data_IF_017505005643
#
_entry.id   IF_017505005643
#
_cell.length_a   1.000
_cell.length_b   1.000
_cell.length_c   1.000
_cell.angle_alpha   90.00
_cell.angle_beta   90.00
_cell.angle_gamma   90.00
#
_symmetry.space_group_name_H-M   'P 1'
#
loop_
_entity.id
_entity.type
_entity.pdbx_description
1 polymer ?
#
# COMPACT_ATOMS: atom_id res chain seq x y z
N UNK A 1 -19.15 23.83 -12.01
CA UNK A 1 -19.61 23.21 -10.29
C UNK A 1 -18.71 23.82 -9.01
N UNK A 2 -19.66 24.27 -7.89
CA UNK A 2 -19.07 24.75 -6.67
C UNK A 2 -18.85 23.28 -5.63
N UNK A 3 -17.71 22.99 -5.67
CA UNK A 3 -17.55 21.87 -4.77
C UNK A 3 -18.70 21.78 -2.80
N UNK A 4 -19.35 20.87 -2.86
CA UNK A 4 -19.80 21.14 -1.80
C UNK A 4 -18.97 21.47 -0.82
N UNK A 5 -19.41 22.82 -0.09
CA UNK A 5 -18.48 23.43 1.37
C UNK A 5 -18.67 22.21 2.34
N UNK A 6 -17.90 21.73 2.92
CA UNK A 6 -18.43 20.84 3.68
C UNK A 6 -18.27 21.72 4.84
N UNK A 7 -19.04 21.35 5.46
CA UNK A 7 -19.72 22.40 7.24
C UNK A 7 -18.08 22.18 7.74
N UNK A 8 -17.75 23.51 8.33
CA UNK A 8 -16.68 24.01 8.86
C UNK A 8 -16.31 22.36 10.52
N UNK A 9 -15.77 21.78 10.56
CA UNK A 9 -15.43 20.95 11.28
C UNK A 9 -15.24 21.27 12.61
N UNK A 10 -15.74 20.42 13.82
CA UNK A 10 -15.54 21.04 15.47
C UNK A 10 -13.92 20.46 16.22
N UNK A 11 -13.49 21.05 16.71
CA UNK A 11 -12.79 20.17 17.39
C UNK A 11 -13.11 18.44 18.17
N UNK A 12 -14.06 18.57 18.55
CA UNK A 12 -14.98 17.46 19.19
C UNK A 12 -15.26 16.25 17.94
N UNK A 13 -15.53 16.86 16.52
CA UNK A 13 -15.83 16.16 15.31
C UNK A 13 -13.87 15.39 15.37
N UNK A 14 -13.25 16.23 14.95
CA UNK A 14 -11.76 15.50 14.59
C UNK A 14 -11.41 14.88 15.91
N UNK A 15 -11.47 15.13 17.19
CA UNK A 15 -11.21 14.11 17.88
C UNK A 15 -12.01 12.64 17.96
N UNK A 16 -12.93 13.10 17.34
CA UNK A 16 -14.24 11.63 17.61
C UNK A 16 -13.52 10.69 16.40
N UNK A 17 -13.26 11.51 15.18
CA UNK A 17 -12.29 11.01 14.18
C UNK A 17 -11.25 10.49 14.11
N UNK A 18 -10.50 10.77 15.14
CA UNK A 18 -9.20 10.31 15.08
C UNK A 18 -9.13 9.73 16.32
N UNK A 19 -10.31 9.21 17.27
CA UNK A 19 -10.30 8.21 18.11
C UNK A 19 -10.78 6.78 17.68
N UNK A 20 -11.50 6.82 16.68
CA UNK A 20 -11.99 6.25 15.77
C UNK A 20 -10.71 5.39 14.89
N UNK A 21 -9.26 6.03 14.98
CA UNK A 21 -8.39 5.64 13.96
C UNK A 21 -7.63 4.90 14.74
N UNK A 22 -6.51 3.97 13.83
CA UNK A 22 -5.64 2.58 14.58
C UNK A 22 -4.58 3.36 15.50
N UNK A 23 -3.87 2.91 15.88
CA UNK A 23 -2.33 3.76 16.44
C UNK A 23 -2.72 4.46 17.75
N UNK A 24 -3.91 4.84 18.21
CA UNK A 24 -4.23 5.79 19.29
C UNK A 24 -3.47 7.07 18.46
N UNK A 25 -4.06 7.36 17.43
CA UNK A 25 -3.07 8.66 16.91
C UNK A 25 -3.92 9.95 17.83
N UNK A 26 -5.16 9.65 17.89
CA UNK A 26 -5.42 11.18 19.33
C UNK A 26 -4.68 11.05 20.29
N UNK A 27 -4.50 10.52 21.08
CA UNK A 27 -2.88 10.66 22.29
C UNK A 27 -1.82 11.79 21.74
N UNK A 28 -1.71 11.60 20.74
CA UNK A 28 -0.49 12.66 20.17
C UNK A 28 -0.66 13.50 19.82
N UNK A 29 -1.94 13.37 18.76
CA UNK A 29 -2.61 14.37 18.05
C UNK A 29 -3.84 15.76 18.58
N UNK A 30 -3.66 15.23 19.52
CA UNK A 30 -5.02 16.16 20.34
C UNK A 30 -4.28 17.37 20.57
N UNK A 31 -3.15 17.47 21.15
CA UNK A 31 -2.92 19.17 21.82
C UNK A 31 -2.20 19.85 20.48
N UNK A 32 -1.84 19.11 19.44
CA UNK A 32 -1.75 20.19 18.35
C UNK A 32 -3.25 20.55 17.34
N UNK A 33 -4.08 19.88 17.62
CA UNK A 33 -5.25 20.44 17.17
C UNK A 33 -6.36 21.20 17.76
N UNK A 34 -5.93 20.76 19.14
CA UNK A 34 -6.45 21.62 20.28
C UNK A 34 -6.02 23.35 19.96
N UNK A 35 -5.38 23.53 19.79
CA UNK A 35 -4.62 24.43 19.18
C UNK A 35 -4.47 25.43 17.96
N UNK A 36 -4.97 24.60 17.39
CA UNK A 36 -4.96 25.05 15.69
C UNK A 36 -6.23 24.97 15.85
N UNK A 37 -7.50 24.79 16.63
CA UNK A 37 -8.92 25.10 16.79
C UNK A 37 -9.29 26.42 17.60
N UNK A 38 -8.15 27.18 18.37
CA UNK A 38 -8.10 27.51 19.53
C UNK A 38 -7.32 29.26 18.57
N UNK A 39 -6.82 28.89 17.68
CA UNK A 39 -6.10 30.22 16.87
C UNK A 39 -6.73 30.48 15.48
N UNK A 40 -7.14 29.51 14.77
CA UNK A 40 -7.65 29.39 13.26
C UNK A 40 -8.74 30.68 13.10
N UNK A 41 -9.92 30.44 13.91
CA UNK A 41 -10.75 32.14 13.81
C UNK A 41 -9.88 33.70 13.73
N UNK A 42 -8.61 33.40 14.12
CA UNK A 42 -7.84 34.82 14.35
C UNK A 42 -6.64 35.05 13.15
N UNK A 43 -7.01 33.98 12.44
CA UNK A 43 -5.65 33.25 11.49
C UNK A 43 -5.97 34.59 10.52
N UNK A 44 -4.90 35.48 9.63
CA UNK A 44 -5.00 35.91 8.44
C UNK A 44 -4.82 34.82 6.90
N UNK A 45 -5.63 35.38 5.81
CA UNK A 45 -5.74 34.70 4.80
C UNK A 45 -4.95 33.70 4.39
N UNK A 46 -3.41 34.41 4.50
CA UNK A 46 -2.66 33.05 3.68
C UNK A 46 -2.35 32.02 4.94
N UNK A 47 -1.75 32.13 6.22
CA UNK A 47 -1.32 31.27 7.18
C UNK A 47 -2.83 30.54 7.41
N UNK A 48 -4.22 30.94 7.02
CA UNK A 48 -5.32 29.99 7.25
C UNK A 48 -5.53 28.91 6.45
N UNK A 49 -4.63 29.86 4.97
CA UNK A 49 -5.04 28.52 4.10
C UNK A 49 -4.08 27.07 4.30
N UNK A 50 -2.75 27.86 4.63
CA UNK A 50 -1.88 26.89 4.66
C UNK A 50 -2.35 25.77 6.19
N UNK A 51 -2.41 26.34 7.21
CA UNK A 51 -2.73 25.61 8.73
C UNK A 51 -4.41 25.28 8.34
N UNK A 52 -4.91 25.44 7.76
CA UNK A 52 -6.22 24.04 6.69
C UNK A 52 -5.31 23.33 5.74
N UNK A 53 -4.99 23.60 5.61
CA UNK A 53 -4.48 22.00 4.67
C UNK A 53 -3.78 21.21 5.08
N UNK A 54 -2.57 21.26 6.29
CA UNK A 54 -2.17 20.82 7.24
C UNK A 54 -3.17 19.93 8.07
N UNK A 55 -4.42 20.90 9.12
CA UNK A 55 -5.42 20.51 9.17
C UNK A 55 -6.12 19.26 8.33
N UNK A 56 -6.77 19.33 7.36
CA UNK A 56 -6.96 18.66 6.43
C UNK A 56 -6.22 17.46 6.52
N UNK A 57 -4.91 17.44 6.44
CA UNK A 57 -4.00 16.13 6.46
C UNK A 57 -3.89 15.30 7.57
N UNK A 58 -3.99 15.98 9.04
CA UNK A 58 -4.12 15.44 10.15
C UNK A 58 -5.09 14.41 10.62
N UNK A 59 -6.20 14.36 9.45
CA UNK A 59 -7.50 13.73 9.61
C UNK A 59 -7.09 12.49 8.93
N UNK A 60 -6.34 13.04 7.27
CA UNK A 60 -5.94 11.90 6.87
C UNK A 60 -5.35 10.16 7.89
N UNK A 61 -5.65 8.87 7.08
CA UNK A 61 -5.14 7.94 7.77
C UNK A 61 -3.88 7.92 7.48
N UNK A 62 -2.81 7.56 8.74
CA UNK A 62 -1.39 7.60 8.65
C UNK A 62 -0.69 7.14 7.86
N UNK A 63 -0.98 6.00 7.34
CA UNK A 63 -0.25 5.25 6.04
C UNK A 63 -0.26 6.14 5.12
N UNK A 64 -1.02 7.26 4.60
CA UNK A 64 -1.17 8.17 3.51
C UNK A 64 0.06 9.07 3.96
N UNK A 65 0.26 9.10 5.10
CA UNK A 65 1.61 10.82 5.26
C UNK A 65 2.91 10.75 4.68
N UNK A 66 3.13 11.70 4.26
CA UNK A 66 4.11 11.74 3.54
C UNK A 66 5.37 12.13 4.64
N UNK A 67 4.95 12.58 5.62
CA UNK A 67 5.72 12.89 6.97
C UNK A 67 5.24 12.73 8.18
N UNK A 68 5.46 13.51 9.40
CA UNK A 68 4.53 13.78 10.49
C UNK A 68 4.20 14.75 10.29
N UNK A 69 2.56 15.20 9.75
CA UNK A 69 1.68 16.41 9.59
C UNK A 69 1.76 16.86 10.91
N UNK A 70 1.07 16.19 12.04
CA UNK A 70 1.12 16.87 13.30
C UNK A 70 2.57 17.70 13.88
N UNK A 71 3.33 17.31 13.80
CA UNK A 71 4.70 17.37 14.51
C UNK A 71 4.80 19.02 13.14
N UNK A 72 5.25 19.03 12.19
CA UNK A 72 4.72 19.95 11.23
C UNK A 72 4.12 21.47 11.55
N UNK A 73 2.32 20.39 11.84
CA UNK A 73 1.72 21.78 12.14
C UNK A 73 1.75 22.38 13.51
N UNK A 74 2.41 21.22 14.81
CA UNK A 74 2.97 22.04 15.66
C UNK A 74 3.90 22.84 15.56
N UNK A 75 4.67 22.85 14.91
CA UNK A 75 5.96 23.68 14.79
C UNK A 75 5.11 24.55 13.80
N UNK A 76 4.60 25.22 13.11
CA UNK A 76 3.92 26.01 12.64
C UNK A 76 2.81 26.76 13.58
N UNK A 77 2.61 26.42 14.41
CA UNK A 77 1.63 26.62 15.53
C UNK A 77 2.46 27.97 16.63
N UNK A 78 3.76 26.90 17.17
CA UNK A 78 4.38 27.76 17.84
C UNK A 78 5.01 28.85 17.32
N UNK A 79 5.25 29.12 15.81
CA UNK A 79 5.86 30.04 15.20
C UNK A 79 4.68 31.33 15.68
N UNK A 80 3.44 30.68 15.16
CA UNK A 80 2.23 31.61 14.34
C UNK A 80 1.34 32.21 16.18
N UNK A 81 1.60 31.31 17.18
CA UNK A 81 1.17 31.98 18.17
C UNK A 81 1.74 33.16 19.16
N UNK A 82 3.41 33.22 18.45
CA UNK A 82 4.23 34.28 18.75
C UNK A 82 4.30 35.32 18.17
N UNK A 83 2.96 35.39 17.15
CA UNK A 83 2.66 36.42 16.40
C UNK A 83 4.01 37.01 15.05
N UNK A 84 4.90 35.59 14.96
CA UNK A 84 5.64 35.35 14.02
C UNK A 84 5.18 34.87 12.57
N UNK A 85 5.22 35.45 11.38
CA UNK A 85 4.92 34.72 10.14
C UNK A 85 5.78 33.73 10.01
N UNK A 86 5.32 32.40 8.94
CA UNK A 86 5.64 31.57 8.67
C UNK A 86 7.22 31.49 7.57
N UNK A 87 8.40 31.06 7.68
CA UNK A 87 8.92 31.20 6.90
C UNK A 87 8.89 30.51 5.72
N UNK A 88 9.52 31.28 4.46
CA UNK A 88 9.62 30.61 3.05
C UNK A 88 9.73 29.02 2.90
N UNK A 89 10.30 28.06 3.75
CA UNK A 89 10.77 26.97 3.91
C UNK A 89 9.66 26.17 4.15
N UNK A 90 8.38 26.46 5.37
CA UNK A 90 7.47 26.01 5.56
C UNK A 90 6.18 26.07 4.96
N UNK A 91 6.18 27.19 3.85
CA UNK A 91 5.36 27.43 3.46
C UNK A 91 5.21 26.48 2.36
N UNK A 92 6.15 26.08 1.80
CA UNK A 92 6.41 25.34 0.19
C UNK A 92 6.66 24.28 0.75
N UNK A 93 7.10 24.05 1.81
CA UNK A 93 7.05 22.41 2.59
C UNK A 93 5.46 22.24 2.55
N UNK A 94 4.77 22.79 2.92
CA UNK A 94 2.74 22.46 2.90
C UNK A 94 2.41 22.83 1.91
N UNK A 95 2.29 23.59 0.77
CA UNK A 95 2.22 23.76 -0.25
C UNK A 95 2.33 22.93 -1.49
N UNK A 96 3.40 22.08 -1.57
CA UNK A 96 4.17 20.94 -2.02
C UNK A 96 3.24 20.11 -1.51
N UNK A 97 2.41 20.04 -0.31
CA UNK A 97 1.13 18.79 -0.08
C UNK A 97 0.54 18.36 -0.98
N UNK A 98 -0.21 17.61 -1.70
CA UNK A 98 -1.20 17.16 -2.18
C UNK A 98 -2.57 17.49 -1.99
N UNK A 99 -3.60 17.67 -2.85
CA UNK A 99 -5.09 17.41 -2.28
C UNK A 99 -4.95 16.19 -1.63
N UNK A 100 -5.48 15.81 -0.37
CA UNK A 100 -6.15 15.03 0.75
C UNK A 100 -7.31 14.12 -0.43
N UNK A 101 -7.03 12.71 0.06
CA UNK A 101 -7.33 11.65 -0.69
C UNK A 101 -8.80 11.94 -0.05
N UNK A 102 -9.89 11.45 -1.03
CA UNK A 102 -11.16 11.46 -0.88
C UNK A 102 -11.82 10.84 0.53
N UNK A 103 -12.93 10.85 0.86
CA UNK A 103 -13.25 10.09 2.12
C UNK A 103 -13.39 8.61 2.02
N UNK A 104 -13.78 8.22 1.00
CA UNK A 104 -14.04 6.37 1.03
C UNK A 104 -12.73 6.10 0.87
N UNK A 105 -11.49 7.21 -0.11
CA UNK A 105 -10.32 6.50 -0.02
C UNK A 105 -9.66 6.24 1.45
N UNK A 106 -10.16 7.23 2.17
CA UNK A 106 -9.55 7.15 4.13
C UNK A 106 -10.27 6.31 4.71
N UNK A 107 -11.46 6.10 4.53
CA UNK A 107 -11.99 5.46 4.99
C UNK A 107 -11.59 3.73 4.84
N UNK A 108 -11.34 2.96 3.57
CA UNK A 108 -11.02 2.26 3.32
C UNK A 108 -9.38 1.90 4.26
N UNK A 109 -8.90 2.66 4.19
CA UNK A 109 -7.10 2.73 4.16
C UNK A 109 -7.49 2.76 5.79
N UNK A 110 -8.04 3.47 6.60
CA UNK A 110 -8.11 3.52 7.78
C UNK A 110 -8.61 1.84 8.58
N UNK A 111 -9.90 1.70 7.72
CA UNK A 111 -10.30 -0.32 7.91
C UNK A 111 -8.76 -1.00 7.72
N UNK A 112 -7.98 -1.19 6.95
CA UNK A 112 -6.96 -1.59 6.76
C UNK A 112 -6.06 -1.25 7.91
N UNK A 113 -5.68 -0.08 8.05
CA UNK A 113 -5.08 0.27 9.61
C UNK A 113 -5.09 -0.64 10.74
N UNK A 114 -6.82 -0.23 11.33
CA UNK A 114 -7.19 -1.56 11.94
C UNK A 114 -6.96 -2.56 12.39
N UNK A 115 -6.47 -3.48 11.23
CA UNK A 115 -6.78 -4.82 10.92
C UNK A 115 -4.89 -4.62 11.33
N UNK A 116 -4.56 -4.24 10.45
CA UNK A 116 -2.95 -4.13 10.73
C UNK A 116 -2.57 -4.12 12.66
N UNK A 117 -3.03 -2.92 13.06
CA UNK A 117 -2.72 -2.76 14.50
C UNK A 117 -2.67 -4.04 15.00
N UNK A 118 -4.50 -4.26 14.93
CA UNK A 118 -4.58 -5.89 15.36
C UNK A 118 -3.58 -7.52 15.43
N UNK A 119 -2.67 -6.78 14.09
CA UNK A 119 -2.02 -7.80 13.64
C UNK A 119 -2.76 -9.09 12.35
N UNK A 120 -3.60 -8.33 12.27
CA UNK A 120 -4.66 -9.56 11.61
C UNK A 120 -4.42 -8.57 10.09
N UNK A 121 -3.15 -9.64 9.39
CA UNK A 121 -3.44 -9.19 8.10
C UNK A 121 -4.28 -10.41 6.69
N UNK A 122 -4.86 -11.58 7.49
CA UNK A 122 -5.67 -12.32 7.29
C UNK A 122 -6.56 -11.33 5.69
N UNK A 123 -7.02 -10.65 6.00
CA UNK A 123 -7.56 -10.07 4.58
C UNK A 123 -7.06 -10.09 3.19
N UNK A 124 -6.03 -10.18 3.57
CA UNK A 124 -4.43 -9.80 2.39
C UNK A 124 -3.92 -11.48 2.18
N UNK A 125 -3.66 -12.06 3.51
CA UNK A 125 -2.90 -13.35 3.51
C UNK A 125 -3.95 -14.58 3.38
N UNK A 126 -3.74 -15.57 2.41
CA UNK A 126 -4.91 -16.22 2.36
C UNK A 126 -4.10 -17.65 3.55
N UNK A 127 -2.60 -17.73 3.59
CA UNK A 127 -2.24 -18.85 4.42
C UNK A 127 -1.47 -19.16 5.60
N UNK A 128 -2.61 -18.78 6.08
CA UNK A 128 -2.08 -18.93 8.51
C UNK A 128 -1.62 -20.04 8.29
N UNK A 129 -2.08 -21.10 7.91
CA UNK A 129 -0.98 -22.78 8.47
C UNK A 129 0.44 -22.53 7.48
N UNK A 130 1.09 -21.70 6.89
CA UNK A 130 2.12 -21.38 6.64
C UNK A 130 2.73 -20.49 7.86
N UNK A 131 1.87 -20.07 8.35
CA UNK A 131 2.68 -18.99 9.42
C UNK A 131 2.77 -19.84 10.69
N UNK A 132 1.80 -21.04 11.28
CA UNK A 132 1.21 -21.43 12.21
C UNK A 132 2.30 -22.35 12.46
N UNK A 133 2.42 -23.13 11.36
CA UNK A 133 3.85 -24.39 11.11
C UNK A 133 5.21 -23.76 11.36
N UNK A 134 5.54 -22.75 10.86
CA UNK A 134 6.76 -21.68 11.14
C UNK A 134 6.70 -21.43 12.58
N UNK A 135 5.41 -21.11 13.27
CA UNK A 135 5.69 -20.66 14.81
C UNK A 135 5.73 -21.70 15.25
N UNK A 136 5.58 -22.62 15.36
CA UNK A 136 5.13 -23.99 16.19
C UNK A 136 6.83 -24.57 15.88
N UNK A 137 7.30 -24.72 14.54
CA UNK A 137 8.96 -24.93 14.85
C UNK A 137 9.68 -24.17 15.24
N UNK A 138 9.68 -23.02 15.09
CA UNK A 138 10.11 -21.92 16.02
C UNK A 138 9.95 -21.84 17.25
N UNK A 139 8.98 -22.11 18.06
CA UNK A 139 9.03 -22.48 19.69
C UNK A 139 9.50 -24.16 20.11
N UNK A 140 9.50 -24.54 19.15
CA UNK A 140 10.11 -26.00 19.38
C UNK A 140 11.74 -25.66 19.56
N UNK A 141 12.11 -24.87 19.15
CA UNK A 141 13.85 -24.51 18.89
C UNK A 141 14.35 -24.00 19.98
N UNK A 142 14.95 -24.83 20.77
CA UNK A 142 15.80 -24.49 22.00
C UNK A 142 16.94 -23.96 22.07
N UNK A 143 17.65 -23.41 20.64
CA UNK A 143 18.61 -22.51 20.20
C UNK A 143 18.31 -20.97 20.52
N UNK A 144 17.00 -21.05 20.02
CA UNK A 144 16.63 -19.78 19.51
C UNK A 144 16.24 -19.48 21.37
N UNK A 145 15.85 -19.90 22.51
CA UNK A 145 15.93 -19.88 23.73
C UNK A 145 17.26 -19.03 24.10
N UNK A 146 18.21 -20.35 24.05
CA UNK A 146 19.15 -20.15 24.05
C UNK A 146 20.08 -19.06 24.26
N UNK A 147 19.51 -18.65 22.11
CA UNK A 147 20.54 -17.10 22.07
C UNK A 147 19.88 -15.92 22.75
N UNK A 148 18.19 -16.23 23.05
CA UNK A 148 17.68 -15.28 23.76
C UNK A 148 18.22 -14.95 25.50
N UNK A 149 18.14 -16.23 25.74
CA UNK A 149 18.79 -15.86 27.15
C UNK A 149 20.12 -15.24 27.10
N UNK A 150 21.33 -15.68 26.58
CA UNK A 150 22.07 -15.23 26.26
C UNK A 150 21.92 -13.31 25.82
N UNK A 151 21.26 -13.42 25.54
CA UNK A 151 20.81 -11.92 25.40
C UNK A 151 20.31 -11.39 26.56
N UNK A 152 19.68 -11.82 27.32
CA UNK A 152 19.08 -11.45 28.59
C UNK A 152 20.02 -11.18 29.89
N UNK A 153 21.46 -11.88 29.50
CA UNK A 153 22.56 -11.90 30.61
C UNK A 153 22.78 -10.75 30.21
N UNK A 154 23.43 -10.67 28.90
CA UNK A 154 24.26 -9.39 28.56
C UNK A 154 23.33 -8.35 28.92
N UNK A 155 22.40 -7.99 28.33
CA UNK A 155 21.43 -6.62 28.29
C UNK A 155 20.62 -6.49 29.42
N UNK A 156 19.86 -5.50 29.92
CA UNK A 156 19.02 -4.96 30.77
C UNK A 156 17.60 -4.68 29.96
N UNK A 157 17.08 -6.05 29.20
CA UNK A 157 16.05 -5.78 27.98
C UNK A 157 14.66 -5.06 28.64
N UNK A 158 14.60 -4.39 29.29
CA UNK A 158 13.55 -3.91 29.98
C UNK A 158 13.77 -2.27 29.74
N UNK A 159 14.86 -1.66 29.49
CA UNK A 159 15.49 -0.49 28.80
C UNK A 159 14.74 -0.56 27.58
N UNK A 160 14.59 -1.58 26.61
CA UNK A 160 14.40 -1.59 25.92
C UNK A 160 12.83 -2.33 25.15
N UNK A 161 12.22 -2.42 26.51
CA UNK A 161 10.74 -2.54 26.28
C UNK A 161 9.84 -1.29 26.40
N UNK A 162 8.71 -1.96 24.77
CA UNK A 162 7.28 -0.65 25.24
C UNK A 162 6.83 -0.99 26.22
N UNK A 163 6.05 -0.11 26.53
CA UNK A 163 4.31 -0.34 27.30
C UNK A 163 4.07 -1.52 27.28
N UNK A 164 4.18 -2.38 26.47
CA UNK A 164 3.20 -3.76 26.14
C UNK A 164 4.40 -4.80 26.04
N UNK A 165 5.60 -4.38 26.97
CA UNK A 165 6.78 -5.36 26.89
C UNK A 165 6.99 -5.66 25.61
N UNK A 166 6.84 -5.37 24.35
CA UNK A 166 7.51 -5.90 23.14
C UNK A 166 8.76 -5.31 22.88
N UNK A 167 10.18 -5.41 22.33
CA UNK A 167 11.17 -5.17 21.49
C UNK A 167 11.07 -5.49 20.01
N UNK A 168 11.09 -4.44 19.28
CA UNK A 168 10.96 -4.71 17.90
C UNK A 168 12.55 -4.19 17.27
N UNK A 169 12.66 -5.08 16.51
CA UNK A 169 13.81 -4.80 15.32
C UNK A 169 13.69 -3.77 14.46
N UNK A 170 14.62 -3.36 14.21
CA UNK A 170 15.48 -1.63 13.16
C UNK A 170 14.72 -2.65 11.83
N UNK A 171 13.52 -1.40 11.38
CA UNK A 171 12.93 -2.14 9.95
C UNK A 171 14.10 -1.27 8.73
N UNK A 172 15.15 -0.26 9.35
CA UNK A 172 15.30 0.63 8.27
C UNK A 172 16.37 0.31 7.12
N UNK A 173 16.86 -1.03 7.69
CA UNK A 173 17.68 -1.68 6.59
C UNK A 173 17.39 -2.18 5.01
N UNK A 174 15.77 -2.47 5.81
CA UNK A 174 15.07 -2.83 4.14
C UNK A 174 13.90 -2.28 3.36
N UNK A 175 14.30 -0.78 3.60
CA UNK A 175 13.31 0.46 2.94
C UNK A 175 13.86 1.30 2.05
N UNK A 176 14.97 1.04 1.65
CA UNK A 176 16.21 2.47 1.58
C UNK A 176 16.59 3.09 2.06
N UNK A 177 17.81 2.65 2.35
CA UNK A 177 19.07 3.11 3.56
C UNK A 177 19.39 4.63 3.20
N UNK A 178 19.03 5.64 3.75
CA UNK A 178 19.21 6.70 3.31
C UNK A 178 21.01 6.74 3.78
N UNK A 179 22.11 7.74 3.41
CA UNK A 179 23.74 7.95 3.16
C UNK A 179 23.95 7.99 4.88
N UNK A 180 24.39 6.47 4.90
CA UNK A 180 25.22 6.28 6.42
C UNK A 180 24.32 5.16 6.94
N UNK A 181 24.66 4.00 7.53
CA UNK A 181 24.03 3.17 8.49
C UNK A 181 25.50 2.90 9.08
N UNK A 182 26.01 4.04 9.46
CA UNK A 182 26.99 3.52 10.67
C UNK A 182 27.07 2.54 11.85
N UNK A 183 28.09 1.94 12.38
CA UNK A 183 27.79 1.40 13.52
C UNK A 183 28.77 2.50 14.21
N UNK A 184 27.60 2.87 15.71
CA UNK A 184 28.64 4.04 16.60
C UNK A 184 28.28 3.14 17.41
N UNK A 185 29.16 2.39 18.61
CA UNK A 185 29.10 1.99 19.78
C UNK A 185 29.39 2.72 20.82
N UNK A 186 29.75 4.20 20.66
CA UNK A 186 30.15 4.98 21.26
C UNK A 186 27.97 5.53 21.93
N UNK A 187 27.29 5.17 20.79
CA UNK A 187 25.99 5.51 21.46
C UNK A 187 24.95 4.80 22.06
N UNK A 188 24.93 4.98 23.65
CA UNK A 188 23.55 4.13 24.19
C UNK A 188 22.71 3.49 23.68
N UNK A 189 22.77 1.75 23.66
CA UNK A 189 21.95 1.17 23.59
C UNK A 189 22.20 0.75 22.18
N UNK A 190 22.98 1.14 21.27
CA UNK A 190 23.61 0.84 19.68
C UNK A 190 24.00 -0.65 19.62
N UNK A 191 25.06 -0.90 20.61
CA UNK A 191 25.29 -2.69 21.13
C UNK A 191 24.26 -3.54 21.26
N UNK A 192 23.64 -2.92 21.98
CA UNK A 192 22.09 -3.78 22.41
C UNK A 192 20.88 -4.15 20.91
N UNK A 193 21.06 -2.71 20.22
CA UNK A 193 20.36 -2.46 19.14
C UNK A 193 21.34 -3.67 17.50
N UNK A 194 22.52 -3.38 17.67
CA UNK A 194 22.81 -4.74 16.69
C UNK A 194 22.69 -5.93 16.97
N UNK A 195 22.68 -6.58 18.42
CA UNK A 195 23.21 -7.92 18.98
C UNK A 195 21.13 -8.08 18.26
N UNK A 196 20.44 -7.77 19.28
CA UNK A 196 18.84 -7.94 18.71
C UNK A 196 18.75 -7.57 17.28
N UNK A 197 18.83 -6.88 16.44
CA UNK A 197 18.64 -7.09 15.47
C UNK A 197 19.15 -8.01 14.63
N UNK A 198 20.47 -8.59 14.62
CA UNK A 198 21.56 -10.07 14.65
C UNK A 198 20.24 -11.05 14.85
N UNK A 199 19.70 -10.80 16.37
CA UNK A 199 18.65 -12.31 16.57
C UNK A 199 17.71 -12.37 15.47
N UNK A 200 17.39 -10.91 15.72
CA UNK A 200 16.14 -11.45 14.92
C UNK A 200 16.08 -11.65 13.50
N UNK A 201 17.08 -11.09 12.80
CA UNK A 201 17.65 -11.51 11.56
C UNK A 201 17.92 -13.02 11.41
N UNK A 202 18.57 -13.89 12.99
CA UNK A 202 18.76 -15.38 12.48
C UNK A 202 17.07 -15.92 12.38
N UNK A 203 16.60 -15.19 13.42
CA UNK A 203 15.34 -16.19 13.88
C UNK A 203 14.34 -15.97 13.08
N UNK A 204 14.23 -14.76 11.86
CA UNK A 204 13.37 -14.35 11.33
C UNK A 204 12.12 -13.99 12.17
N UNK A 205 12.58 -13.22 13.21
CA UNK A 205 11.45 -12.38 14.01
C UNK A 205 11.53 -10.89 13.83
N UNK A 206 9.73 -10.37 14.07
CA UNK A 206 9.40 -9.37 14.34
C UNK A 206 10.26 -8.45 14.71
N UNK A 207 10.26 -9.39 16.19
CA UNK A 207 10.81 -8.70 17.48
C UNK A 207 10.15 -9.87 18.75
N UNK A 208 10.34 -9.65 19.88
CA UNK A 208 10.30 -10.17 20.87
C UNK A 208 8.98 -9.67 22.06
N UNK A 209 8.21 -10.36 22.44
CA UNK A 209 7.23 -9.65 23.48
C UNK A 209 7.22 -10.48 24.67
N UNK A 210 7.70 -10.08 25.67
CA UNK A 210 8.90 -10.52 26.99
C UNK A 210 9.36 -11.95 26.86
N UNK A 211 8.85 -13.54 26.77
CA UNK A 211 10.28 -14.00 25.93
C UNK A 211 9.30 -14.96 24.86
N UNK A 212 7.92 -14.22 24.48
CA UNK A 212 7.61 -15.21 23.20
C UNK A 212 8.23 -14.25 22.00
N UNK A 213 8.36 -15.29 21.44
CA UNK A 213 8.88 -14.60 19.56
C UNK A 213 7.85 -14.50 19.28
N UNK A 214 8.11 -12.36 18.34
CA UNK A 214 6.88 -12.32 17.54
C UNK A 214 7.63 -12.58 15.89
N UNK A 215 7.13 -13.60 15.40
CA UNK A 215 7.41 -14.38 13.58
C UNK A 215 7.18 -13.56 13.19
N UNK A 216 8.31 -12.94 12.23
CA UNK A 216 7.92 -12.22 11.07
C UNK A 216 7.03 -12.44 10.16
N UNK A 217 5.92 -11.84 9.59
CA UNK A 217 4.71 -12.32 8.85
C UNK A 217 4.92 -11.70 7.24
N UNK A 218 4.43 -12.48 6.38
CA UNK A 218 4.14 -12.06 5.06
C UNK A 218 2.77 -11.10 5.30
N UNK A 219 3.63 -9.43 5.08
CA UNK A 219 2.67 -8.34 4.80
C UNK A 219 2.58 -7.70 3.58
N UNK A 220 1.47 -7.03 3.69
CA UNK A 220 1.23 -5.71 2.76
C UNK A 220 1.03 -4.59 2.78
N UNK A 221 2.06 -3.51 2.73
CA UNK A 221 1.99 -2.47 3.57
C UNK A 221 1.69 -1.57 2.74
N UNK A 222 0.95 -0.88 2.57
CA UNK A 222 0.36 0.73 1.89
C UNK A 222 1.37 1.97 2.57
N UNK A 223 1.69 2.78 1.68
CA UNK A 223 2.20 3.71 1.47
C UNK A 223 1.40 5.11 0.89
N UNK A 224 2.40 6.04 1.35
CA UNK A 224 1.95 7.54 -0.10
C UNK A 224 2.42 7.47 -1.26
N UNK A 225 3.96 6.56 -1.71
CA UNK A 225 4.29 5.88 -2.81
C UNK A 225 3.56 4.89 -3.76
N UNK A 226 3.30 4.07 -3.09
CA UNK A 226 2.91 2.71 -3.54
C UNK A 226 2.58 1.81 -2.53
N UNK A 227 2.67 0.30 -3.17
CA UNK A 227 1.81 -1.06 -2.54
C UNK A 227 3.23 -1.39 -2.11
N UNK A 228 4.27 -1.99 -1.02
CA UNK A 228 4.89 -2.80 -0.67
C UNK A 228 4.54 -4.06 0.19
N UNK A 229 4.77 -5.09 -0.29
CA UNK A 229 4.79 -6.53 -0.11
C UNK A 229 6.20 -7.01 0.45
N UNK A 230 6.54 -7.26 1.53
CA UNK A 230 7.24 -8.31 2.45
C UNK A 230 7.15 -9.63 2.62
N UNK A 231 8.24 -10.27 2.12
CA UNK A 231 7.68 -12.23 2.06
C UNK A 231 8.92 -11.98 2.75
N UNK A 232 8.71 -13.12 4.12
CA UNK A 232 9.26 -13.68 4.79
C UNK A 232 10.73 -14.38 4.39
N UNK A 233 12.01 -14.63 4.36
CA UNK A 233 12.84 -15.16 4.24
C UNK A 233 12.56 -16.79 4.33
N UNK A 234 11.77 -17.09 5.09
CA UNK A 234 11.10 -18.54 5.88
C UNK A 234 10.26 -18.84 5.08
N UNK A 235 9.68 -17.83 4.01
CA UNK A 235 8.35 -18.40 3.54
C UNK A 235 8.52 -18.63 2.16
N UNK A 236 8.02 -19.77 1.31
CA UNK A 236 8.15 -20.05 0.15
C UNK A 236 6.48 -19.24 -0.55
N UNK A 237 6.87 -18.10 -1.55
CA UNK A 237 5.77 -17.42 -1.48
C UNK A 237 4.72 -18.36 -3.03
N UNK A 238 3.70 -18.67 -2.67
CA UNK A 238 3.05 -18.91 -4.22
C UNK A 238 1.96 -17.48 -4.30
N UNK A 239 2.07 -17.22 -5.54
CA UNK A 239 1.09 -15.46 -5.82
C UNK A 239 -0.02 -16.56 -5.41
N UNK A 240 -1.07 -17.05 -6.19
CA UNK A 240 -2.28 -17.33 -5.93
C UNK A 240 -3.01 -17.59 -4.93
N UNK A 241 -1.87 -18.58 -4.17
CA UNK A 241 -2.41 -18.91 -2.97
C UNK A 241 -2.13 -18.38 -1.48
N UNK A 242 -1.32 -17.52 -1.58
CA UNK A 242 -0.92 -16.84 -0.48
C UNK A 242 -1.15 -15.40 -0.10
N UNK A 243 -1.77 -15.14 -1.21
CA UNK A 243 -2.12 -13.53 -1.49
C UNK A 243 -3.48 -13.44 -1.83
N UNK A 244 -4.20 -12.60 -1.54
CA UNK A 244 -5.46 -12.13 -1.91
C UNK A 244 -4.93 -10.68 -3.05
N UNK A 245 -4.63 -11.17 -4.08
CA UNK A 245 -4.82 -9.80 -5.14
C UNK A 245 -5.87 -9.36 -5.37
N UNK A 246 -6.52 -9.56 -5.64
CA UNK A 246 -8.03 -8.57 -5.72
C UNK A 246 -8.25 -7.62 -4.95
N UNK A 247 -8.17 -8.11 -3.39
CA UNK A 247 -8.24 -7.19 -2.27
C UNK A 247 -6.73 -5.81 -2.92
N UNK A 248 -5.71 -6.83 -3.03
CA UNK A 248 -4.38 -5.81 -2.95
C UNK A 248 -4.65 -4.73 -3.99
N UNK A 249 -5.51 -5.00 -5.39
CA UNK A 249 -5.17 -4.02 -5.98
C UNK A 249 -6.58 -3.14 -5.91
N UNK A 250 -7.83 -3.70 -5.53
CA UNK A 250 -8.67 -2.65 -4.87
C UNK A 250 -7.93 -1.53 -3.66
N UNK A 251 -7.39 -2.19 -2.73
CA UNK A 251 -7.11 -1.27 -2.14
C UNK A 251 -5.76 -0.11 -2.94
N UNK A 252 -4.92 -0.83 -3.54
CA UNK A 252 -3.55 -0.03 -4.57
C UNK A 252 -4.41 0.91 -5.16
N UNK A 253 -5.67 0.34 -6.03
CA UNK A 253 -6.37 1.34 -7.24
C UNK A 253 -7.18 2.56 -6.25
N UNK A 254 -7.46 2.67 -5.08
CA UNK A 254 -8.44 3.40 -4.41
C UNK A 254 -7.04 5.07 -4.40
N UNK A 255 -5.94 4.84 -4.57
CA UNK A 255 -5.23 6.09 -4.59
C UNK A 255 -4.66 6.65 -5.99
N UNK A 256 -4.70 6.06 -7.10
CA UNK A 256 -4.31 7.11 -8.00
C UNK A 256 -5.83 6.52 -9.02
N UNK A 257 -6.18 7.79 -9.07
CA UNK A 257 -7.38 8.12 -10.14
C UNK A 257 -6.46 8.34 -11.82
N UNK A 258 -7.02 7.41 -12.24
CA UNK A 258 -6.30 7.74 -13.37
C UNK A 258 -5.15 6.95 -14.30
N UNK A 259 -4.91 5.57 -13.91
CA UNK A 259 -4.27 4.87 -13.91
C UNK A 259 -4.57 4.36 -15.16
N UNK A 260 -2.99 4.24 -16.42
CA UNK A 260 -3.19 3.19 -17.56
C UNK A 260 -4.72 2.53 -18.38
N UNK A 261 -5.67 2.20 -17.82
CA UNK A 261 -7.11 1.71 -18.27
C UNK A 261 -7.93 2.92 -19.46
N UNK A 262 -7.34 4.15 -19.58
CA UNK A 262 -7.80 5.06 -20.69
C UNK A 262 -6.70 4.35 -22.01
N UNK A 263 -5.11 4.42 -21.68
CA UNK A 263 -4.86 4.13 -22.78
C UNK A 263 -4.76 2.38 -23.12
N UNK A 264 -4.70 1.75 -22.28
CA UNK A 264 -5.25 0.35 -22.21
C UNK A 264 -6.83 -0.44 -23.39
N UNK A 265 -7.93 0.81 -22.40
CA UNK A 265 -9.12 0.68 -23.19
C UNK A 265 -8.97 0.96 -24.58
N UNK A 266 -8.66 2.22 -25.22
CA UNK A 266 -8.09 2.67 -26.38
C UNK A 266 -8.30 1.53 -26.88
N UNK A 267 -6.91 0.63 -26.40
CA UNK A 267 -6.12 -0.22 -26.97
C UNK A 267 -6.84 -2.03 -27.28
N UNK A 268 -8.29 -2.07 -26.15
CA UNK A 268 -8.70 -3.43 -26.17
C UNK A 268 -9.64 -2.78 -27.33
N UNK A 269 -10.56 -1.70 -27.37
CA UNK A 269 -11.68 -1.25 -28.34
C UNK A 269 -10.91 -1.32 -30.11
N UNK A 270 -9.82 -1.42 -30.20
CA UNK A 270 -8.69 -0.80 -31.25
C UNK A 270 -8.72 -2.24 -31.87
N UNK A 271 -7.96 -3.42 -30.48
CA UNK A 271 -7.94 -4.76 -30.64
C UNK A 271 -9.37 -5.68 -31.32
N UNK A 272 -10.19 -4.91 -30.56
CA UNK A 272 -11.85 -6.17 -30.63
C UNK A 272 -12.37 -5.71 -31.76
N UNK A 273 -12.09 -4.50 -32.75
CA UNK A 273 -12.58 -3.92 -34.02
C UNK A 273 -11.28 -4.78 -35.33
N UNK A 274 -10.30 -5.07 -34.53
CA UNK A 274 -9.29 -5.85 -35.69
C UNK A 274 -9.71 -6.81 -35.74
N UNK A 275 -10.09 -6.89 -34.54
CA UNK A 275 -10.07 -9.33 -34.28
C UNK A 275 -11.99 -9.42 -34.85
N UNK A 276 -12.68 -8.75 -34.96
CA UNK A 276 -13.91 -8.46 -35.30
C UNK A 276 -13.62 -8.20 -36.94
N UNK A 277 -12.20 -7.16 -37.46
CA UNK A 277 -12.67 -7.12 -39.08
C UNK A 277 -11.81 -8.64 -39.69
N UNK A 278 -10.55 -9.03 -38.76
CA UNK A 278 -9.96 -10.30 -39.07
C UNK A 278 -11.10 -11.56 -39.59
N UNK A 279 -11.91 -11.98 -38.51
CA UNK A 279 -12.97 -12.75 -39.09
C UNK A 279 -13.90 -12.13 -39.92
N UNK A 280 -13.95 -11.51 -40.95
CA UNK A 280 -14.74 -11.22 -42.00
C UNK A 280 -14.08 -10.93 -43.26
N UNK A 281 -12.67 -10.99 -42.70
CA UNK A 281 -11.69 -11.09 -43.98
C UNK A 281 -11.37 -12.43 -43.81
N UNK A 282 -11.29 -13.23 -43.02
CA UNK A 282 -11.28 -14.76 -43.12
C UNK A 282 -12.36 -15.13 -43.58
N UNK A 283 -13.61 -14.99 -43.24
CA UNK A 283 -14.75 -15.40 -44.35
C UNK A 283 -14.76 -14.90 -45.86
N UNK A 284 -14.00 -14.10 -45.94
CA UNK A 284 -13.91 -13.41 -47.47
C UNK A 284 -12.81 -14.09 -48.21
N UNK A 285 -11.30 -14.52 -47.87
CA UNK A 285 -10.53 -15.06 -47.95
C UNK A 285 -11.15 -16.71 -48.74
N UNK A 286 -11.84 -17.48 -47.40
CA UNK A 286 -12.31 -18.84 -47.50
C UNK A 286 -13.36 -18.62 -49.13
N UNK A 287 -14.08 -17.35 -49.53
CA UNK A 287 -14.83 -17.37 -50.53
C UNK A 287 -14.36 -17.43 -51.74
N UNK A 288 -12.99 -16.46 -51.76
CA UNK A 288 -12.39 -16.06 -52.52
C UNK A 288 -11.13 -17.65 -52.60
N UNK A 289 -11.37 -18.48 -51.80
CA UNK A 289 -10.41 -20.05 -52.17
C UNK A 289 -8.63 -19.69 -51.53
N UNK A 290 -8.54 -18.58 -50.68
CA UNK A 290 -7.76 -18.06 -51.16
C UNK A 290 -6.57 -18.89 -49.83
N UNK A 291 -5.59 -19.81 -49.74
CA UNK A 291 -4.96 -20.54 -48.93
C UNK A 291 -3.34 -20.35 -48.78
N UNK A 292 -2.55 -20.77 -48.07
CA UNK A 292 -1.47 -20.58 -47.33
C UNK A 292 -0.49 -18.79 -47.61
N UNK A 293 0.03 -18.71 -48.07
CA UNK A 293 0.60 -16.97 -48.30
C UNK A 293 -0.04 -16.33 -48.46
N UNK A 294 -0.89 -17.01 -50.28
CA UNK A 294 -1.97 -16.00 -50.73
C UNK A 294 -3.03 -15.41 -49.39
N UNK A 295 -3.23 -16.48 -48.32
CA UNK A 295 -4.66 -16.25 -47.45
C UNK A 295 -3.91 -15.13 -46.71
N UNK A 296 -2.18 -15.27 -46.17
CA UNK A 296 -1.55 -14.48 -45.07
C UNK A 296 -1.92 -12.65 -45.80
N UNK A 297 -0.99 -13.03 -46.59
CA UNK A 297 -1.41 -11.22 -47.40
C UNK A 297 -1.96 -10.73 -47.96
N UNK A 298 -3.59 -11.50 -47.78
CA UNK A 298 -4.55 -11.24 -47.99
C UNK A 298 -5.29 -10.67 -46.34
N UNK A 299 -5.28 -11.05 -45.42
CA UNK A 299 -5.15 -10.81 -44.39
C UNK A 299 -4.24 -9.78 -43.46
N UNK A 300 -3.21 -9.49 -43.77
CA UNK A 300 -2.24 -8.83 -43.75
C UNK A 300 -2.66 -7.08 -44.14
N UNK A 301 -2.92 -7.14 -45.78
CA UNK A 301 -3.62 -6.05 -46.03
C UNK A 301 -4.48 -5.60 -45.36
N UNK A 302 -5.84 -6.91 -45.66
CA UNK A 302 -7.02 -6.12 -44.98
C UNK A 302 -7.07 -5.80 -43.49
N UNK A 303 -6.11 -5.89 -42.73
CA UNK A 303 -5.80 -5.30 -41.38
C UNK A 303 -4.78 -3.70 -41.38
N UNK A 304 -4.47 -3.45 -42.14
CA UNK A 304 -3.00 -2.45 -42.55
C UNK A 304 -2.16 -2.95 -41.94
N UNK A 305 -1.76 -4.24 -42.11
CA UNK A 305 -0.61 -4.74 -41.45
C UNK A 305 0.43 -4.88 -42.75
N UNK A 306 1.93 -5.01 -42.35
CA UNK A 306 2.90 -5.25 -43.12
C UNK A 306 2.56 -6.88 -43.51
N UNK A 307 2.75 -6.73 -45.09
CA UNK A 307 2.57 -8.71 -45.26
C UNK A 307 3.39 -9.89 -45.04
N UNK A 308 4.58 -9.51 -44.10
CA UNK A 308 5.77 -10.09 -43.39
C UNK A 308 5.09 -10.05 -41.94
N UNK A 309 4.18 -9.57 -41.35
CA UNK A 309 3.23 -9.53 -39.80
C UNK A 309 3.37 -10.80 -39.57
N UNK A 310 4.19 -11.97 -38.32
CA UNK A 310 4.22 -12.86 -37.89
C UNK A 310 2.51 -13.60 -37.73
N UNK A 311 2.34 -14.94 -38.54
CA UNK A 311 1.17 -15.57 -38.26
C UNK A 311 0.71 -15.87 -36.79
N UNK A 312 1.66 -15.89 -35.45
CA UNK A 312 1.27 -15.37 -33.90
C UNK A 312 0.14 -14.31 -33.74
N UNK A 313 0.62 -13.33 -34.35
CA UNK A 313 -0.33 -12.12 -34.45
C UNK A 313 -1.92 -12.09 -34.70
N UNK A 314 -1.78 -12.86 -35.54
CA UNK A 314 -3.17 -13.05 -36.45
C UNK A 314 -3.70 -14.30 -35.36
N UNK A 315 -2.91 -14.83 -35.25
CA UNK A 315 -3.48 -16.55 -33.97
C UNK A 315 -4.09 -15.52 -33.08
N UNK A 316 -3.27 -14.86 -32.52
CA UNK A 316 -3.82 -13.84 -31.13
C UNK A 316 -4.98 -13.31 -31.04
N UNK A 317 -5.22 -12.71 -32.80
CA UNK A 317 -6.47 -11.83 -32.82
C UNK A 317 -7.85 -12.92 -32.83
N UNK A 318 -7.13 -14.06 -33.59
CA UNK A 318 -8.61 -14.74 -33.44
C UNK A 318 -9.03 -15.60 -32.31
N UNK A 319 -7.86 -15.53 -31.71
CA UNK A 319 -8.25 -16.07 -29.81
C UNK A 319 -9.20 -14.80 -29.25
N UNK A 320 -8.80 -14.05 -29.02
CA UNK A 320 -9.17 -12.72 -28.91
C UNK A 320 -11.00 -12.46 -29.24
N UNK A 321 -11.22 -12.91 -30.56
CA UNK A 321 -12.70 -12.83 -31.00
C UNK A 321 -13.34 -13.58 -30.09
N UNK A 322 -12.86 -14.91 -30.02
CA UNK A 322 -13.50 -16.31 -29.77
C UNK A 322 -13.87 -16.33 -28.31
N UNK A 323 -12.98 -15.54 -27.08
CA UNK A 323 -12.92 -15.47 -26.25
C UNK A 323 -14.24 -14.50 -25.22
N UNK A 324 -14.55 -13.30 -27.34
CA UNK A 324 -15.49 -12.29 -26.77
C UNK A 324 -16.96 -12.44 -26.79
N UNK A 325 -17.20 -13.38 -27.62
CA UNK A 325 -18.48 -14.44 -27.82
C UNK A 325 -19.32 -14.78 -26.54
N UNK A 326 -20.54 -14.14 -26.29
CA UNK A 326 -21.68 -14.97 -24.91
C UNK A 326 -22.00 -15.88 -25.21
N UNK A 327 -21.63 -16.43 -24.05
CA UNK A 327 -21.62 -18.26 -23.92
C UNK A 327 -23.07 -17.72 -24.09
N UNK A 328 -23.62 -18.89 -25.45
CA UNK A 328 -25.27 -19.22 -25.25
C UNK A 328 -24.95 -19.98 -24.25
N UNK A 329 -26.76 -19.70 -23.26
CA UNK A 329 -26.94 -20.91 -22.26
C UNK A 329 -27.38 -22.01 -22.84
N UNK A 330 -26.73 -23.37 -22.52
CA UNK A 330 -27.05 -24.53 -23.05
C UNK A 330 -28.71 -25.15 -22.85
N UNK A 331 -29.52 -25.28 -23.37
CA UNK A 331 -30.86 -25.74 -23.02
C UNK A 331 -31.01 -26.53 -22.03
N UNK A 332 -32.06 -27.11 -21.06
CA UNK A 332 -31.93 -27.65 -20.25
C UNK A 332 -32.29 -29.27 -20.80
N UNK A 333 -31.60 -30.38 -20.17
CA UNK A 333 -32.64 -31.73 -20.43
C UNK A 333 -33.49 -31.69 -20.24
N UNK A 334 -34.41 -32.27 -20.48
CA UNK A 334 -35.72 -32.54 -20.41
C UNK A 334 -35.64 -34.14 -19.72
N UNK A 335 -35.62 -34.07 -18.58
CA UNK A 335 -36.25 -35.53 -17.70
C UNK A 335 -37.27 -36.22 -18.68
N UNK A 336 -37.09 -37.29 -19.20
CA UNK A 336 -38.36 -38.14 -19.33
C UNK A 336 -37.36 -39.71 -18.93
#
# INVERSE_FOLDING_TARGET
>A
MKKPSTPPSTLETDLKLLGSRAYDVVSWAEAPLRRYHAIAPSLKAVPAGLMQRLHAWSLVPLTLWPFSITDLMAACLDILEKGRPLGRRLCLIIELLPETPDEKTCRTVAEHEWQVQKGVYENLVKTQAKFAQAELALRANDRLQDDWDRIKESFDIRRHQDHKGVIRRTMGAERNMRPGFPVNLDRSGEDFRLAFDAFCLRWNLYGMQHDEPLLLKLAVNLTPHGTMILIPSFWSLDRTRDLDWDEIKKLHGLRVPGRQGSVLAKGLEERMAKAKKLHRLDAEAARKRLSGEAKHRFLCQGLGFVEDTSPKRLARLRKEFSASRPVTPAKPRRKA
#
